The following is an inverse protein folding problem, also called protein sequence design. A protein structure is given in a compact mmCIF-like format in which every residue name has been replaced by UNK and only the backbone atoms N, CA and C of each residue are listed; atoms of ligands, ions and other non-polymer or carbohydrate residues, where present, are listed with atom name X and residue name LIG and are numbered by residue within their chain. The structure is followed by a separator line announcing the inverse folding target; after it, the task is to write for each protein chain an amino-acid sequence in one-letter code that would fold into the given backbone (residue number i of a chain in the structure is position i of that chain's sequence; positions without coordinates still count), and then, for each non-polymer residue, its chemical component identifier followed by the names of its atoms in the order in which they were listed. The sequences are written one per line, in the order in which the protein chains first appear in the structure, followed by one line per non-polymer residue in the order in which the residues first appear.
data_IF_165075649596
#
_entry.id   IF_165075649596
#
_cell.length_a   1.000
_cell.length_b   1.000
_cell.length_c   1.000
_cell.angle_alpha   90.00
_cell.angle_beta   90.00
_cell.angle_gamma   90.00
#
_symmetry.space_group_name_H-M   'P 1'
#
loop_
_entity.id
_entity.type
_entity.pdbx_description
1 polymer ?
#
# COMPACT_ATOMS: atom_id res chain seq x y z
N UNK A 1 22.29 -20.89 -11.82
CA UNK A 1 21.34 -21.03 -12.42
C UNK A 1 20.14 -21.59 -11.55
N UNK A 2 19.79 -22.61 -11.24
CA UNK A 2 19.08 -22.48 -9.92
C UNK A 2 19.02 -21.48 -8.45
N UNK A 3 19.84 -21.49 -8.31
CA UNK A 3 20.02 -20.59 -6.78
C UNK A 3 19.52 -19.13 -7.04
N UNK A 4 20.04 -18.62 -7.72
CA UNK A 4 19.81 -17.72 -8.30
C UNK A 4 18.34 -17.08 -8.81
N UNK A 5 17.62 -17.92 -9.60
CA UNK A 5 15.88 -17.76 -9.98
C UNK A 5 15.29 -18.20 -8.33
N UNK A 6 15.65 -18.94 -7.69
CA UNK A 6 15.17 -18.88 -6.59
C UNK A 6 15.42 -17.79 -5.47
N UNK A 7 16.50 -17.37 -5.21
CA UNK A 7 16.16 -15.85 -4.62
C UNK A 7 15.60 -15.10 -5.26
N UNK A 8 15.38 -14.75 -6.55
CA UNK A 8 14.65 -13.68 -7.06
C UNK A 8 13.67 -13.81 -7.02
N UNK A 9 12.99 -15.40 -6.89
CA UNK A 9 11.50 -15.42 -6.83
C UNK A 9 11.22 -14.99 -5.58
N UNK A 10 12.03 -15.48 -4.75
CA UNK A 10 11.25 -15.34 -2.88
C UNK A 10 11.97 -13.75 -2.96
N UNK A 11 12.38 -12.98 -3.27
CA UNK A 11 12.45 -11.63 -3.58
C UNK A 11 11.88 -10.98 -4.05
N UNK A 12 10.75 -11.06 -5.00
CA UNK A 12 10.01 -10.48 -6.03
C UNK A 12 8.11 -10.89 -4.93
N UNK A 13 8.37 -12.06 -4.38
CA UNK A 13 7.27 -12.75 -3.82
C UNK A 13 7.37 -11.71 -2.18
N UNK A 14 8.37 -11.55 -1.71
CA UNK A 14 8.25 -11.22 -0.32
C UNK A 14 7.32 -9.26 -0.65
N UNK A 15 8.00 -8.99 -1.88
CA UNK A 15 8.05 -7.32 -2.33
C UNK A 15 6.72 -7.36 -2.91
N UNK A 16 6.33 -8.25 -3.28
CA UNK A 16 4.72 -8.37 -3.54
C UNK A 16 4.04 -8.26 -1.82
N UNK A 17 4.36 -8.80 -1.26
CA UNK A 17 3.54 -8.96 -0.18
C UNK A 17 3.85 -7.20 0.56
N UNK A 18 4.69 -7.03 0.70
CA UNK A 18 5.10 -5.45 1.31
C UNK A 18 4.57 -4.22 0.22
N UNK A 19 4.35 -4.34 -1.27
CA UNK A 19 3.72 -3.47 -1.66
C UNK A 19 2.26 -3.19 -1.95
N UNK A 20 1.54 -4.64 -1.66
CA UNK A 20 0.24 -4.95 -1.80
C UNK A 20 -0.38 -5.70 -3.22
N UNK A 21 0.90 -6.10 -3.91
CA UNK A 21 0.68 -6.39 -5.44
C UNK A 21 1.85 -6.59 -6.28
N UNK A 22 2.13 -7.12 -7.21
CA UNK A 22 3.08 -7.33 -8.08
C UNK A 22 3.58 -5.19 -8.67
N UNK A 23 2.66 -4.51 -8.86
CA UNK A 23 3.00 -3.11 -8.96
C UNK A 23 2.13 -2.41 -8.32
N UNK A 24 2.34 -1.14 -8.55
CA UNK A 24 1.77 -0.02 -8.15
C UNK A 24 2.19 1.29 -9.02
N UNK A 25 0.69 2.28 -9.88
CA UNK A 25 0.84 3.31 -10.15
C UNK A 25 0.33 3.91 -9.14
N UNK A 26 1.35 5.23 -8.95
CA UNK A 26 1.09 6.39 -7.84
C UNK A 26 0.62 7.72 -8.56
N UNK A 27 -0.17 8.37 -8.34
CA UNK A 27 -0.42 9.25 -9.37
C UNK A 27 -0.37 10.72 -7.65
N UNK A 28 -0.21 12.10 -7.54
CA UNK A 28 -0.25 13.14 -6.68
C UNK A 28 -1.09 13.81 -6.36
N UNK A 29 -2.12 14.52 -6.09
CA UNK A 29 -3.47 14.96 -6.06
C UNK A 29 -4.27 14.80 -7.30
N UNK A 30 -4.28 13.91 -7.66
CA UNK A 30 -5.23 13.31 -8.89
C UNK A 30 -5.34 11.88 -9.17
N UNK A 31 -6.41 11.59 -9.77
CA UNK A 31 -6.64 10.46 -10.21
C UNK A 31 -5.82 10.20 -11.16
N UNK A 32 -5.68 8.60 -11.75
CA UNK A 32 -5.61 8.36 -13.16
C UNK A 32 -6.70 9.10 -14.22
N UNK A 33 -5.58 9.42 -15.30
CA UNK A 33 -6.68 9.92 -16.78
C UNK A 33 -6.91 8.50 -17.47
N UNK A 34 -8.22 8.64 -18.31
CA UNK A 34 -9.10 7.83 -18.95
C UNK A 34 -7.71 6.67 -19.48
N UNK A 35 -6.72 7.62 -20.11
CA UNK A 35 -5.57 6.61 -20.89
C UNK A 35 -4.70 6.09 -20.21
N UNK A 36 -4.61 6.16 -18.69
CA UNK A 36 -4.04 6.01 -17.75
C UNK A 36 -4.14 4.50 -17.30
N UNK A 37 -5.52 4.63 -16.96
CA UNK A 37 -6.65 3.37 -16.44
C UNK A 37 -6.57 2.63 -16.92
N UNK A 38 -6.70 2.89 -19.03
CA UNK A 38 -6.99 2.04 -19.64
C UNK A 38 -6.06 1.16 -19.74
N UNK A 39 -4.35 1.83 -19.58
CA UNK A 39 -3.34 1.47 -20.11
C UNK A 39 -2.60 -0.05 -19.10
N UNK A 40 -3.39 0.54 -17.46
CA UNK A 40 -3.24 -0.25 -16.08
C UNK A 40 -4.49 -1.31 -16.55
N UNK A 41 -5.53 -0.80 -16.72
CA UNK A 41 -6.58 -2.12 -16.68
C UNK A 41 -5.91 -3.02 -18.21
N UNK A 42 -5.78 -3.13 -19.02
CA UNK A 42 -4.96 -4.16 -20.34
C UNK A 42 -3.89 -4.78 -19.83
N UNK A 43 -2.88 -4.44 -18.65
CA UNK A 43 -1.80 -5.32 -18.32
C UNK A 43 -2.12 -5.80 -16.87
N UNK A 44 -3.50 -5.93 -16.44
CA UNK A 44 -3.77 -6.23 -14.78
C UNK A 44 -4.94 -7.70 -15.40
N UNK A 45 -5.17 -8.37 -14.10
CA UNK A 45 -5.83 -9.16 -13.84
C UNK A 45 -7.13 -8.39 -13.41
N UNK A 46 -6.12 -7.66 -11.57
CA UNK A 46 -7.25 -6.98 -10.76
C UNK A 46 -6.72 -5.82 -10.52
N UNK A 47 -7.48 -4.20 -10.06
CA UNK A 47 -6.69 -3.14 -9.73
C UNK A 47 -7.28 -3.28 -8.22
N UNK A 48 -6.50 -2.32 -7.31
CA UNK A 48 -7.55 -1.74 -6.29
C UNK A 48 -7.06 -0.55 -6.39
N UNK A 49 -7.57 0.70 -6.07
CA UNK A 49 -7.30 2.02 -5.97
C UNK A 49 -7.71 1.94 -4.62
N UNK A 50 -6.46 3.10 -4.04
CA UNK A 50 -6.51 3.43 -2.68
C UNK A 50 -6.36 4.83 -2.91
N UNK A 51 -6.64 5.66 -2.37
CA UNK A 51 -6.47 7.19 -1.64
C UNK A 51 -6.12 7.59 -0.84
N UNK A 52 -4.66 8.24 -0.59
CA UNK A 52 -4.24 8.33 1.06
C UNK A 52 -4.16 9.96 1.36
N UNK A 53 -4.36 10.06 2.28
CA UNK A 53 -4.70 11.65 2.85
C UNK A 53 -4.55 12.13 4.58
N UNK A 54 -4.31 13.18 4.63
CA UNK A 54 -4.65 13.52 5.90
C UNK A 54 -5.25 14.10 6.52
N UNK A 55 -5.90 13.59 7.62
CA UNK A 55 -7.29 14.11 8.17
C UNK A 55 -7.41 14.54 9.55
N UNK A 56 -8.47 15.01 9.92
CA UNK A 56 -9.02 15.09 11.41
C UNK A 56 -10.15 14.22 11.36
N UNK A 57 -9.96 12.81 12.62
CA UNK A 57 -11.16 12.90 13.06
C UNK A 57 -11.59 13.39 14.01
N UNK A 58 -12.77 13.78 14.23
CA UNK A 58 -13.66 14.60 15.29
C UNK A 58 -14.58 14.03 15.62
N UNK A 59 -14.55 13.65 17.38
CA UNK A 59 -15.68 13.03 17.96
C UNK A 59 -16.49 14.46 18.45
N UNK A 60 -17.63 14.44 18.09
CA UNK A 60 -18.63 15.03 18.51
C UNK A 60 -19.36 14.72 20.53
N UNK A 61 -19.40 15.82 21.12
CA UNK A 61 -19.60 15.81 22.20
C UNK A 61 -19.00 16.57 23.65
N UNK A 62 -18.88 16.35 24.87
CA UNK A 62 -19.13 17.34 25.91
C UNK A 62 -17.48 18.17 25.70
N UNK A 63 -16.63 17.37 24.94
CA UNK A 63 -14.93 17.67 25.32
C UNK A 63 -14.50 17.95 23.62
N UNK A 64 -15.72 17.66 22.51
CA UNK A 64 -15.17 17.69 21.39
C UNK A 64 -14.10 17.63 20.53
N UNK A 65 -13.27 16.27 21.24
CA UNK A 65 -12.24 15.61 20.70
C UNK A 65 -11.45 15.63 19.83
N UNK A 66 -10.48 15.66 18.99
CA UNK A 66 -10.26 16.31 17.56
C UNK A 66 -8.66 15.23 17.40
N UNK A 67 -8.49 14.65 16.94
CA UNK A 67 -7.23 14.03 16.53
C UNK A 67 -7.02 13.54 14.93
N UNK A 68 -5.59 14.14 14.15
CA UNK A 68 -5.08 13.23 13.39
C UNK A 68 -5.20 12.27 12.93
N UNK A 69 -5.61 11.52 11.65
CA UNK A 69 -5.13 10.49 11.07
C UNK A 69 -4.84 10.25 9.77
N UNK A 70 -3.76 9.77 9.11
CA UNK A 70 -3.56 8.84 8.03
C UNK A 70 -4.78 8.17 7.49
N UNK A 71 -5.80 8.76 6.35
CA UNK A 71 -6.48 7.54 6.13
C UNK A 71 -6.35 7.26 4.91
N UNK A 72 -6.19 5.83 4.47
CA UNK A 72 -6.80 4.90 3.75
C UNK A 72 -7.85 4.36 3.19
N UNK A 73 -8.26 5.62 1.91
CA UNK A 73 -9.74 5.40 1.29
C UNK A 73 -9.60 4.37 0.57
N UNK A 74 -10.25 3.12 0.47
CA UNK A 74 -9.60 1.76 -0.25
C UNK A 74 -11.18 1.69 -1.05
N UNK A 75 -10.97 0.94 -2.47
CA UNK A 75 -12.19 -0.22 -2.76
C UNK A 75 -12.48 -1.51 -2.37
N UNK A 76 -13.36 -1.91 -2.74
CA UNK A 76 -13.68 -3.73 -2.80
C UNK A 76 -12.88 -4.59 -3.16
N UNK A 77 -11.81 -4.41 -4.00
CA UNK A 77 -10.29 -5.25 -4.08
C UNK A 77 -9.60 -4.96 -3.28
N UNK A 78 -9.00 -3.98 -2.60
CA UNK A 78 -8.29 -3.93 -1.06
C UNK A 78 -8.81 -4.93 0.00
N UNK A 79 -7.78 -5.60 0.46
CA UNK A 79 -6.38 -5.89 -0.04
C UNK A 79 -5.97 -6.82 -1.22
N UNK A 80 -5.42 -6.50 -1.93
CA UNK A 80 -5.37 -7.42 -3.33
C UNK A 80 -4.46 -8.69 -2.90
N UNK A 81 -3.35 -8.30 -2.02
CA UNK A 81 -2.35 -9.22 -1.31
C UNK A 81 -2.54 -9.38 0.35
N UNK A 82 -2.46 -10.32 0.91
CA UNK A 82 -2.76 -10.38 2.61
C UNK A 82 -4.05 -10.33 2.89
N UNK A 83 -4.07 -9.90 4.34
CA UNK A 83 -5.23 -9.75 4.84
C UNK A 83 -5.40 -8.27 5.87
N UNK A 84 -5.87 -7.27 5.88
CA UNK A 84 -6.26 -6.34 7.18
C UNK A 84 -6.99 -7.32 8.19
N UNK A 85 -6.10 -7.54 9.11
CA UNK A 85 -6.66 -8.23 10.52
C UNK A 85 -6.86 -7.21 11.80
N UNK A 86 -7.97 -7.19 12.37
CA UNK A 86 -8.70 -6.31 13.13
C UNK A 86 -8.33 -7.26 14.57
N UNK A 87 -9.25 -6.46 15.61
CA UNK A 87 -9.19 -7.16 16.93
C UNK A 87 -10.40 -8.04 17.61
N UNK A 88 -10.78 -7.57 16.60
CA UNK A 88 -12.23 -8.30 16.38
C UNK A 88 -12.32 -9.41 15.15
N UNK A 89 -12.90 -10.18 15.59
CA UNK A 89 -12.79 -11.38 14.46
C UNK A 89 -14.22 -11.32 13.05
N UNK A 90 -14.33 -9.90 13.01
CA UNK A 90 -14.92 -9.45 11.76
C UNK A 90 -14.01 -9.25 10.77
N UNK A 91 -14.27 -9.37 9.58
CA UNK A 91 -13.49 -9.06 8.26
C UNK A 91 -13.60 -7.76 7.57
N UNK A 92 -12.72 -6.83 7.27
CA UNK A 92 -12.25 -5.65 6.85
C UNK A 92 -13.63 -5.35 5.99
N UNK A 93 -14.28 -6.26 5.17
CA UNK A 93 -15.67 -6.11 4.21
C UNK A 93 -16.69 -5.29 5.31
N UNK A 94 -17.23 -6.54 6.61
CA UNK A 94 -18.06 -6.64 7.45
C UNK A 94 -17.84 -5.27 8.50
N UNK A 95 -16.80 -4.83 9.21
CA UNK A 95 -16.38 -3.59 9.51
C UNK A 95 -17.10 -2.30 9.07
N UNK A 96 -16.56 -2.41 8.04
CA UNK A 96 -16.61 -1.16 6.92
C UNK A 96 -18.23 -1.01 6.34
N UNK A 97 -19.18 -2.14 6.74
CA UNK A 97 -19.95 -1.71 5.81
C UNK A 97 -21.19 -0.71 6.84
N UNK A 98 -22.33 -0.41 6.30
CA UNK A 98 -23.37 1.00 6.95
C UNK A 98 -24.02 0.14 7.54
N UNK A 99 -23.94 0.68 8.68
CA UNK A 99 -25.16 0.36 9.53
C UNK A 99 -26.16 1.74 10.06
N UNK A 100 -27.23 1.32 9.80
CA UNK A 100 -28.36 2.34 10.04
C UNK A 100 -28.16 3.83 8.71
N UNK A 101 -27.37 2.95 7.30
CA UNK A 101 -27.60 4.68 6.73
C UNK A 101 -25.93 5.31 7.02
N UNK A 102 -25.18 5.36 8.03
CA UNK A 102 -23.72 5.21 8.45
C UNK A 102 -22.59 4.30 8.07
N UNK A 103 -21.72 5.03 7.59
CA UNK A 103 -20.96 3.72 7.07
C UNK A 103 -19.73 3.65 8.16
N UNK A 104 -19.32 2.41 8.16
CA UNK A 104 -18.07 2.02 8.68
C UNK A 104 -16.79 2.57 8.71
N UNK A 105 -15.85 2.37 9.66
CA UNK A 105 -14.28 3.04 9.56
C UNK A 105 -13.60 1.86 10.51
N UNK A 106 -12.32 1.54 10.26
CA UNK A 106 -11.65 0.92 10.90
C UNK A 106 -10.60 1.65 11.62
N UNK A 107 -10.04 2.29 12.90
CA UNK A 107 -8.77 3.05 13.33
C UNK A 107 -7.37 2.07 13.89
N UNK A 108 -6.70 2.62 13.90
CA UNK A 108 -5.84 1.70 15.08
C UNK A 108 -5.99 2.36 16.51
N UNK A 109 -5.48 1.24 17.36
CA UNK A 109 -5.83 1.19 18.98
C UNK A 109 -5.11 2.84 19.54
N UNK A 110 -4.57 3.27 19.01
CA UNK A 110 -3.79 4.47 19.26
C UNK A 110 -4.73 5.57 19.40
N UNK A 111 -5.11 5.81 18.10
CA UNK A 111 -6.34 7.00 17.94
C UNK A 111 -7.65 6.35 18.49
N UNK A 112 -8.52 4.74 18.78
CA UNK A 112 -8.93 4.82 19.58
C UNK A 112 -9.35 4.82 21.12
N UNK A 113 -8.14 5.03 22.06
CA UNK A 113 -7.97 5.28 23.40
C UNK A 113 -7.56 6.91 22.93
N UNK A 114 -7.03 7.89 22.37
CA UNK A 114 -6.94 8.94 22.30
C UNK A 114 -8.05 9.58 22.43
N UNK A 115 -8.94 9.30 21.78
CA UNK A 115 -10.58 9.90 20.88
C UNK A 115 -11.78 9.35 22.39
N UNK A 116 -10.94 8.21 23.28
CA UNK A 116 -12.11 7.64 24.01
C UNK A 116 -12.98 6.60 23.22
N UNK A 117 -12.92 6.02 22.29
CA UNK A 117 -14.45 5.89 21.34
C UNK A 117 -14.01 4.69 21.74
N UNK A 118 -15.20 3.55 21.60
CA UNK A 118 -15.59 2.52 21.57
C UNK A 118 -16.48 1.98 20.46
N UNK A 119 -16.26 0.35 20.04
CA UNK A 119 -16.79 0.15 18.86
C UNK A 119 -18.64 0.42 18.56
N UNK A 120 -18.87 0.81 18.04
CA UNK A 120 -20.12 1.41 17.50
C UNK A 120 -20.47 3.23 17.90
N UNK A 121 -19.25 3.27 18.52
CA UNK A 121 -19.10 5.10 18.28
C UNK A 121 -19.21 5.60 17.00
N UNK A 122 -19.85 6.85 16.87
CA UNK A 122 -19.52 7.98 15.48
C UNK A 122 -18.65 8.54 15.73
N UNK A 123 -18.10 8.76 14.55
CA UNK A 123 -17.01 10.51 14.57
C UNK A 123 -17.29 10.85 12.80
N UNK A 124 -16.47 12.12 12.83
CA UNK A 124 -16.28 12.70 11.55
C UNK A 124 -15.30 12.80 11.02
N UNK A 125 -15.05 12.47 10.03
CA UNK A 125 -14.04 12.60 8.31
C UNK A 125 -14.13 13.74 7.81
N UNK A 126 -14.23 14.99 7.74
CA UNK A 126 -14.60 16.11 6.69
C UNK A 126 -16.44 16.47 7.36
N UNK A 127 -16.92 16.12 6.06
CA UNK A 127 -17.83 16.23 6.38
C UNK A 127 -18.86 14.89 6.65
N UNK A 128 -18.40 14.11 6.34
CA UNK A 128 -18.88 12.64 6.58
C UNK A 128 -18.97 12.50 8.10
N UNK A 129 -20.19 11.30 8.76
CA UNK A 129 -20.19 10.78 9.62
C UNK A 129 -19.93 9.30 9.37
N UNK A 130 -18.98 8.42 10.19
CA UNK A 130 -18.16 6.92 10.22
C UNK A 130 -18.98 6.69 11.52
N UNK A 131 -19.21 5.22 11.39
CA UNK A 131 -19.16 4.45 12.47
C UNK A 131 -17.64 3.61 13.21
N UNK A 132 -17.42 3.61 14.25
CA UNK A 132 -16.22 2.84 14.73
C UNK A 132 -16.90 1.09 14.12
N UNK A 133 -16.11 0.39 13.53
CA UNK A 133 -16.89 -0.48 12.85
C UNK A 133 -15.44 -1.79 13.49
N UNK A 134 -14.28 -1.66 13.64
CA UNK A 134 -13.56 -2.33 13.77
C UNK A 134 -12.13 -1.53 14.26
N UNK A 135 -11.22 -2.34 15.11
CA UNK A 135 -9.83 -1.85 15.21
C UNK A 135 -9.18 -2.60 14.68
N UNK A 136 -7.93 -1.77 14.03
CA UNK A 136 -6.70 -2.33 13.04
C UNK A 136 -5.85 -2.95 14.41
N UNK A 137 -5.12 -4.11 14.02
CA UNK A 137 -4.40 -5.05 14.48
C UNK A 137 -3.10 -5.12 13.84
N UNK A 138 -2.91 -4.93 12.00
CA UNK A 138 -1.94 -5.56 11.22
C UNK A 138 -2.96 -4.73 9.88
N UNK A 139 -1.81 -4.25 8.99
CA UNK A 139 -2.62 -3.84 7.56
C UNK A 139 -1.34 -4.36 6.87
N UNK A 140 -1.63 -5.42 6.06
CA UNK A 140 -0.39 -5.80 5.07
C UNK A 140 0.51 -5.32 4.13
N UNK A 141 0.31 -4.15 3.87
CA UNK A 141 0.82 -3.35 3.21
C UNK A 141 1.65 -2.24 3.55
N UNK A 142 1.62 -2.41 5.12
CA UNK A 142 2.20 -1.42 5.65
C UNK A 142 3.75 -0.62 5.60
N UNK A 143 4.66 -1.58 4.47
CA UNK A 143 5.69 -1.31 4.15
C UNK A 143 6.26 -0.04 2.89
N UNK A 144 5.12 -0.31 2.09
CA UNK A 144 5.03 0.73 1.08
C UNK A 144 4.58 1.81 1.30
N UNK A 145 3.67 2.00 2.40
CA UNK A 145 3.15 3.82 2.80
C UNK A 145 3.98 4.81 3.52
N UNK A 146 5.31 4.12 3.44
CA UNK A 146 6.30 5.21 3.95
C UNK A 146 6.36 5.36 5.65
N UNK A 147 7.08 6.27 5.97
CA UNK A 147 7.00 6.12 7.29
C UNK A 147 5.83 7.29 7.85
N UNK A 148 4.45 6.64 7.52
CA UNK A 148 3.68 7.89 7.74
C UNK A 148 3.38 8.27 9.52
N UNK A 149 3.54 9.46 9.53
CA UNK A 149 3.31 10.16 10.60
C UNK A 149 1.90 10.32 11.27
N UNK A 150 1.67 9.45 12.17
CA UNK A 150 0.37 9.27 12.68
C UNK A 150 -0.69 8.20 12.77
N UNK A 151 -1.54 7.91 13.47
CA UNK A 151 -2.50 6.59 13.42
C UNK A 151 -2.60 6.59 11.93
N UNK A 152 -3.22 5.49 11.72
CA UNK A 152 -4.04 4.85 10.52
C UNK A 152 -6.09 4.99 10.98
N UNK A 153 -6.60 5.05 9.36
CA UNK A 153 -8.13 4.73 9.58
C UNK A 153 -8.13 4.04 8.40
N UNK A 154 -9.04 3.16 8.00
CA UNK A 154 -9.53 2.53 6.53
C UNK A 154 -11.12 3.10 6.53
N UNK A 155 -11.66 3.53 5.16
CA UNK A 155 -12.60 3.74 4.87
C UNK A 155 -12.88 3.15 3.29
N UNK A 156 -14.42 3.06 3.22
CA UNK A 156 -14.43 2.53 1.61
C UNK A 156 -14.37 4.13 0.83
N UNK A 157 -13.38 3.87 -0.57
CA UNK A 157 -13.34 5.50 -0.78
C UNK A 157 -14.92 5.95 -1.68
N UNK A 158 -15.82 5.47 -1.64
CA UNK A 158 -17.31 5.78 -2.30
C UNK A 158 -17.64 6.33 -0.81
N UNK A 159 -17.45 5.88 0.03
CA UNK A 159 -18.48 6.83 1.73
C UNK A 159 -17.70 8.22 1.54
N UNK A 160 -16.78 8.24 1.00
CA UNK A 160 -16.49 9.78 0.82
C UNK A 160 -16.69 11.07 -0.33
N UNK A 161 -17.78 10.47 -0.67
CA UNK A 161 -18.55 11.29 -2.13
C UNK A 161 -19.53 12.25 -0.63
N UNK A 162 -19.46 13.64 -1.12
CA UNK A 162 -19.73 14.91 -0.58
C UNK A 162 -19.08 15.30 0.81
N UNK A 163 -17.71 14.32 1.07
CA UNK A 163 -16.68 14.76 2.54
C UNK A 163 -16.23 16.04 2.41
N UNK A 164 -15.76 16.34 1.17
CA UNK A 164 -15.29 17.33 1.04
C UNK A 164 -13.21 17.35 0.70
N UNK A 165 -13.66 16.12 1.34
CA UNK A 165 -11.48 15.74 1.85
C UNK A 165 -11.22 14.84 0.39
N UNK A 166 -11.90 15.14 -1.05
CA UNK A 166 -11.39 14.84 -2.42
C UNK A 166 -11.07 15.43 -3.62
N UNK A 167 -12.20 17.09 -2.73
CA UNK A 167 -12.17 17.87 -3.77
C UNK A 167 -11.48 18.07 -4.65
N UNK A 168 -10.90 18.89 -5.79
CA UNK A 168 -9.89 19.83 -6.30
C UNK A 168 -9.43 20.28 -5.44
N UNK A 169 -7.78 20.71 -5.26
CA UNK A 169 -6.98 21.32 -4.45
C UNK A 169 -6.67 20.94 -3.43
N UNK A 170 -7.07 19.70 -2.95
CA UNK A 170 -6.76 18.76 -1.49
C UNK A 170 -5.85 17.91 -2.18
N UNK A 171 -4.46 17.63 -0.48
CA UNK A 171 -3.83 16.91 -1.08
C UNK A 171 -4.05 15.69 -0.48
N UNK A 172 -4.02 14.88 -1.78
CA UNK A 172 -4.29 13.08 -1.86
C UNK A 172 -3.07 12.33 -2.26
N UNK A 173 -2.99 11.57 -3.02
CA UNK A 173 -2.19 10.21 -3.43
C UNK A 173 -3.05 10.01 -3.60
N UNK A 174 -3.23 8.87 -4.83
CA UNK A 174 -3.75 7.85 -5.70
C UNK A 174 -2.91 6.89 -5.90
N UNK A 175 -3.00 5.53 -5.52
CA UNK A 175 -2.47 4.35 -5.48
C UNK A 175 -3.51 3.30 -6.60
N UNK A 176 -2.62 3.19 -7.51
CA UNK A 176 -3.43 1.60 -8.16
C UNK A 176 -2.54 0.59 -7.83
N UNK A 177 -2.92 -0.61 -6.80
CA UNK A 177 -2.17 -1.56 -6.60
C UNK A 177 -2.70 -2.70 -7.90
N UNK A 178 -1.56 -3.15 -8.10
CA UNK A 178 -1.98 -4.25 -9.84
C UNK A 178 -1.45 -5.89 -9.51
N UNK A 179 -2.40 -6.82 -9.67
CA UNK A 179 -2.14 -7.87 -9.94
C UNK A 179 -2.04 -7.64 -11.26
N UNK A 180 -0.90 -8.69 -11.77
CA UNK A 180 -0.09 -8.06 -13.24
C UNK A 180 -0.84 -9.40 -14.02
N UNK A 181 -1.10 -9.57 -15.53
CA UNK A 181 -1.54 -10.40 -16.23
C UNK A 181 -0.19 -11.42 -16.39
N UNK A 182 1.05 -10.54 -16.51
CA UNK A 182 2.30 -11.29 -17.14
C UNK A 182 3.74 -10.53 -15.89
N UNK A 183 4.19 -11.52 -15.18
CA UNK A 183 5.18 -10.80 -14.00
C UNK A 183 6.56 -11.36 -14.69
N UNK A 184 6.93 -11.92 -16.11
CA UNK A 184 7.67 -12.49 -16.40
C UNK A 184 8.88 -11.52 -16.51
N UNK A 185 8.25 -10.38 -17.14
CA UNK A 185 9.65 -9.06 -17.89
C UNK A 185 8.92 -7.97 -17.10
N UNK A 186 9.10 -7.63 -15.78
CA UNK A 186 8.89 -6.43 -14.85
C UNK A 186 9.69 -5.01 -15.25
N UNK A 187 10.90 -5.63 -15.82
CA UNK A 187 11.78 -4.73 -16.20
C UNK A 187 10.91 -3.90 -17.44
N UNK A 188 10.78 -4.62 -18.78
CA UNK A 188 9.83 -3.84 -19.85
C UNK A 188 8.72 -3.21 -19.40
N UNK A 189 7.92 -3.72 -18.84
CA UNK A 189 7.15 -3.38 -17.96
C UNK A 189 7.06 -1.78 -17.40
N UNK A 190 7.92 -1.90 -16.92
CA UNK A 190 7.80 -0.68 -15.77
C UNK A 190 8.91 0.56 -17.03
N UNK A 191 9.42 -0.11 -18.04
CA UNK A 191 10.06 0.75 -19.21
C UNK A 191 9.11 1.57 -19.84
N UNK A 192 7.76 0.23 -20.36
CA UNK A 192 6.92 0.96 -21.27
C UNK A 192 5.81 1.71 -20.07
N UNK A 193 5.97 1.73 -18.90
CA UNK A 193 5.13 2.31 -17.85
C UNK A 193 5.56 4.12 -17.92
N UNK A 194 6.77 4.35 -18.19
CA UNK A 194 7.92 4.92 -17.81
C UNK A 194 7.88 5.98 -19.19
N UNK A 195 8.29 5.24 -20.31
CA UNK A 195 8.14 5.92 -21.59
C UNK A 195 6.70 6.44 -21.96
N UNK A 196 5.45 6.14 -21.68
CA UNK A 196 4.34 6.65 -22.00
C UNK A 196 3.73 7.54 -20.73
N UNK A 197 4.12 7.91 -19.64
CA UNK A 197 3.43 8.13 -18.47
C UNK A 197 4.35 8.87 -17.44
N UNK A 198 5.73 8.78 -17.61
CA UNK A 198 6.53 9.69 -16.94
C UNK A 198 6.06 11.54 -17.14
N UNK A 199 6.13 11.68 -18.20
CA UNK A 199 5.44 13.02 -18.36
C UNK A 199 4.53 13.68 -17.60
N UNK A 200 3.40 12.61 -17.45
CA UNK A 200 2.40 12.61 -16.84
C UNK A 200 2.17 13.23 -15.03
N UNK A 201 3.41 12.55 -14.79
CA UNK A 201 3.67 12.04 -13.37
C UNK A 201 3.40 11.12 -12.19
N UNK A 202 3.27 10.12 -13.53
CA UNK A 202 2.66 9.01 -12.88
C UNK A 202 4.47 8.02 -12.25
N UNK A 203 4.29 7.41 -10.90
CA UNK A 203 5.06 7.26 -10.42
C UNK A 203 5.15 5.39 -10.25
N UNK A 204 5.70 4.96 -10.79
CA UNK A 204 5.81 3.33 -10.94
C UNK A 204 6.36 2.71 -10.49
N UNK A 205 6.04 1.65 -9.32
CA UNK A 205 6.85 1.24 -8.15
C UNK A 205 6.57 -0.95 -8.29
N UNK A 206 7.52 -1.76 -8.64
CA UNK A 206 6.87 -2.82 -8.76
C UNK A 206 7.69 -3.62 -7.20
N UNK A 207 7.02 -5.02 -7.59
CA UNK A 207 7.70 -5.97 -6.75
C UNK A 207 9.33 -5.96 -5.89
N UNK A 208 10.11 -5.68 -6.68
CA UNK A 208 11.39 -5.42 -6.87
C UNK A 208 12.10 -4.49 -6.06
N UNK A 209 11.24 -3.24 -6.14
CA UNK A 209 11.66 -2.32 -5.27
C UNK A 209 10.86 -1.73 -4.64
N UNK A 210 10.09 -2.64 -3.80
CA UNK A 210 9.29 -2.35 -2.39
C UNK A 210 9.69 -2.65 -1.36
N UNK A 211 11.22 -3.22 -1.24
CA UNK A 211 11.75 -2.69 -0.10
C UNK A 211 13.42 -2.63 -0.53
N UNK A 212 13.37 -1.12 -0.25
CA UNK A 212 14.73 -0.47 -0.47
C UNK A 212 15.78 -0.87 0.40
N UNK A 213 17.10 -0.96 -0.97
CA UNK A 213 18.23 -1.86 -0.03
C UNK A 213 18.09 -2.90 -0.43
N UNK A 214 17.10 -4.09 -0.58
CA UNK A 214 17.42 -5.44 -0.69
C UNK A 214 18.09 -5.43 -1.91
N UNK A 215 17.94 -4.92 -3.36
CA UNK A 215 18.54 -4.90 -4.41
C UNK A 215 20.31 -4.55 -4.58
N UNK A 216 20.59 -3.23 -3.22
CA UNK A 216 21.85 -3.33 -3.00
C UNK A 216 22.81 -4.40 -2.12
N UNK A 217 21.47 -4.81 -1.37
CA UNK A 217 22.03 -5.85 -0.75
C UNK A 217 22.83 -7.19 -1.55
N UNK A 218 21.53 -7.89 -2.56
CA UNK A 218 21.75 -8.69 -3.41
C UNK A 218 22.75 -8.70 -4.12
N UNK A 219 23.28 -7.37 -4.90
CA UNK A 219 24.69 -6.94 -5.62
C UNK A 219 25.69 -6.95 -5.11
N UNK A 220 25.78 -6.53 -3.82
CA UNK A 220 26.78 -6.47 -2.68
C UNK A 220 27.49 -8.12 -2.09
N UNK A 221 26.53 -9.08 -1.88
CA UNK A 221 25.93 -10.21 -1.98
C UNK A 221 26.85 -11.08 -2.92
N UNK A 222 26.48 -11.06 -4.16
CA UNK A 222 27.14 -11.38 -5.50
C UNK A 222 28.42 -11.17 -5.85
N UNK A 223 28.73 -9.98 -5.25
CA UNK A 223 30.30 -8.92 -5.41
C UNK A 223 31.16 -10.15 -4.51
N UNK A 224 30.80 -10.08 -2.99
CA UNK A 224 31.11 -10.57 -1.98
C UNK A 224 31.21 -12.47 -2.58
N UNK A 225 30.48 -12.87 -2.84
CA UNK A 225 30.61 -14.28 -3.23
C UNK A 225 31.26 -14.88 -4.47
N UNK A 226 31.31 -13.68 -5.37
CA UNK A 226 32.32 -14.18 -6.26
C UNK A 226 33.85 -13.06 -5.78
N UNK A 227 34.12 -12.44 -5.32
CA UNK A 227 35.39 -12.33 -4.28
C UNK A 227 35.77 -13.98 -3.62
N UNK A 228 34.63 -14.08 -3.10
CA UNK A 228 35.34 -15.46 -1.70
C UNK A 228 35.53 -16.60 -2.52
N UNK A 229 34.91 -16.54 -3.69
CA UNK A 229 35.22 -17.64 -4.67
C UNK A 229 36.60 -17.89 -5.45
N UNK A 230 36.95 -16.44 -5.83
CA UNK A 230 37.60 -16.14 -6.61
C UNK A 230 38.94 -16.34 -5.60
N UNK A 231 39.09 -16.07 -4.11
CA UNK A 231 39.74 -16.10 -2.94
C UNK A 231 40.03 -17.51 -2.95
N UNK A 232 39.12 -18.20 -2.95
CA UNK A 232 39.13 -19.90 -2.95
C UNK A 232 40.36 -20.39 -3.91
N UNK A 233 39.77 -19.98 -5.46
CA UNK A 233 40.60 -20.60 -6.35
C UNK A 233 42.16 -20.53 -6.15
N UNK A 234 42.58 -19.00 -5.68
CA UNK A 234 44.00 -18.63 -5.51
C UNK A 234 44.68 -19.44 -4.80
N UNK A 235 43.92 -19.67 -3.46
CA UNK A 235 44.51 -20.36 -2.53
C UNK A 235 44.29 -21.77 -2.52
N UNK A 236 43.51 -22.65 -3.18
CA UNK A 236 43.76 -23.53 -3.87
C UNK A 236 44.24 -24.15 -4.88
N UNK A 237 44.68 -22.93 -5.65
CA UNK A 237 45.58 -23.33 -6.88
C UNK A 237 46.97 -23.10 -6.30
N UNK A 238 47.64 -22.36 -5.10
CA UNK A 238 49.02 -22.55 -4.69
C UNK A 238 49.08 -23.53 -4.00
N UNK A 239 48.39 -24.57 -3.23
CA UNK A 239 48.28 -25.88 -2.96
C UNK A 239 48.96 -27.07 -3.62
N UNK A 240 48.73 -26.81 -4.61
CA UNK A 240 49.29 -27.72 -5.88
C UNK A 240 50.68 -28.70 -6.58
N UNK A 241 51.72 -27.05 -6.23
CA UNK A 241 52.99 -27.00 -6.82
C UNK A 241 53.61 -27.48 -5.75
#
# INVERSE_FOLDING_TARGET
GSIKSGIEKGLREEGALLLGGDAEAEFTYRFANPAELSWLESNTKKISEIVDFRSMVFVEGETNERALTQVKAVDTNYPLIGEVNLYSFESLSEALQKEKGVPGAVIEQILVDRLGLKLGDTFKLGQTKFHLGGIIKSIPDSGSDGFGLGPRSIVYKDDLEGSGLLSPGTLFSTKYRLDLKDTSDLNLLAQNASEQFEKTGMQWKDARNAAPGINEFVERLETFLVLVGLSGLIVGGVGIA
#
